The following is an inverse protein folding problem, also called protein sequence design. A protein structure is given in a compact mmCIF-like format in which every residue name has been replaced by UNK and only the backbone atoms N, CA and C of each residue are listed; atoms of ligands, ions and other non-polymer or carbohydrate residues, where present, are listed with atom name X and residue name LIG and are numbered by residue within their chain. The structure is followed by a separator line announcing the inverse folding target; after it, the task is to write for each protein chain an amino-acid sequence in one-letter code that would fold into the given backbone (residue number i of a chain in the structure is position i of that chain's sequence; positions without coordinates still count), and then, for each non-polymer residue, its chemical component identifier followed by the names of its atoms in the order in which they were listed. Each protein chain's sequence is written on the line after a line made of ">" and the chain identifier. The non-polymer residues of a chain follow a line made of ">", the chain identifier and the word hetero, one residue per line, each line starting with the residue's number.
data_IF_768597265976
#
_entry.id   IF_768597265976
#
_cell.length_a   1.000
_cell.length_b   1.000
_cell.length_c   1.000
_cell.angle_alpha   90.00
_cell.angle_beta   90.00
_cell.angle_gamma   90.00
#
_symmetry.space_group_name_H-M   'P 1'
#
loop_
_entity.id
_entity.type
_entity.pdbx_description
1 polymer ?
#
# COMPACT_ATOMS: atom_id res chain seq x y z
N UNK A 1 18.34 -1.05 -8.17
CA UNK A 1 17.39 0.07 -9.63
C UNK A 1 16.28 -1.12 -10.30
N UNK A 2 15.74 -0.18 -10.86
CA UNK A 2 14.32 -1.46 -11.42
C UNK A 2 15.52 -1.60 -12.49
N UNK A 3 15.03 -2.59 -12.82
CA UNK A 3 15.65 -3.24 -14.55
C UNK A 3 14.66 -2.82 -15.59
N UNK A 4 14.88 -2.23 -16.71
CA UNK A 4 13.70 -2.34 -17.79
C UNK A 4 14.15 -3.38 -18.47
N UNK A 5 13.11 -4.17 -18.61
CA UNK A 5 12.92 -5.15 -19.81
C UNK A 5 12.15 -5.09 -20.41
N UNK A 6 13.41 -4.71 -21.76
CA UNK A 6 13.05 -4.03 -23.24
C UNK A 6 12.66 -5.58 -24.16
N UNK A 7 11.30 -5.32 -24.82
CA UNK A 7 11.15 -6.44 -25.93
C UNK A 7 10.69 -5.25 -27.47
N UNK A 8 11.50 -5.45 -28.60
CA UNK A 8 11.34 -4.41 -29.42
C UNK A 8 10.44 -3.91 -29.68
N UNK A 9 9.05 -4.47 -29.71
CA UNK A 9 7.49 -4.25 -29.90
C UNK A 9 6.88 -3.10 -28.63
N UNK A 10 7.69 -3.36 -27.41
CA UNK A 10 7.28 -2.37 -26.40
C UNK A 10 7.66 -1.18 -26.45
N UNK A 11 8.89 -0.96 -26.97
CA UNK A 11 9.40 0.45 -26.97
C UNK A 11 8.90 1.50 -27.02
N UNK A 12 7.85 1.95 -27.70
CA UNK A 12 7.25 3.05 -28.41
C UNK A 12 5.33 2.94 -27.96
N UNK A 13 5.08 1.90 -27.06
CA UNK A 13 3.97 1.61 -26.36
C UNK A 13 3.53 2.70 -25.31
N UNK A 14 2.54 3.47 -25.29
CA UNK A 14 2.09 4.32 -24.51
C UNK A 14 2.63 3.57 -22.89
N UNK A 15 1.85 2.27 -22.73
CA UNK A 15 1.94 1.67 -21.66
C UNK A 15 3.24 1.50 -20.86
N UNK A 16 4.13 1.09 -22.08
CA UNK A 16 5.65 1.57 -21.43
C UNK A 16 5.87 2.62 -20.95
N UNK A 17 5.63 3.37 -22.09
CA UNK A 17 5.98 5.05 -21.16
C UNK A 17 5.79 5.69 -20.12
N UNK A 18 4.47 4.89 -20.04
CA UNK A 18 3.91 5.70 -18.70
C UNK A 18 4.83 4.78 -17.57
N UNK A 19 4.78 3.22 -17.23
CA UNK A 19 5.30 2.72 -16.73
C UNK A 19 7.10 3.06 -16.27
N UNK A 20 7.46 3.70 -17.24
CA UNK A 20 8.62 3.95 -17.10
C UNK A 20 9.21 5.42 -16.23
N UNK A 21 8.43 6.40 -16.87
CA UNK A 21 8.13 7.78 -16.14
C UNK A 21 7.65 7.30 -14.54
N UNK A 22 6.69 6.22 -14.27
CA UNK A 22 6.88 6.01 -12.79
C UNK A 22 7.90 5.26 -12.28
N UNK A 23 8.34 4.71 -12.96
CA UNK A 23 10.30 3.55 -12.35
C UNK A 23 10.32 5.11 -12.25
N UNK A 24 11.17 6.01 -12.82
CA UNK A 24 12.01 7.11 -12.75
C UNK A 24 11.45 8.04 -11.75
N UNK A 25 10.18 8.31 -11.45
CA UNK A 25 9.59 9.17 -10.05
C UNK A 25 10.35 8.71 -8.84
N UNK A 26 10.37 7.09 -9.34
CA UNK A 26 10.62 6.38 -8.11
C UNK A 26 12.15 6.07 -7.42
N UNK A 27 12.67 5.75 -8.81
CA UNK A 27 14.60 5.86 -8.57
C UNK A 27 14.81 6.83 -7.75
N UNK A 28 14.43 8.44 -8.24
CA UNK A 28 14.85 10.06 -8.02
C UNK A 28 14.11 10.06 -6.51
N UNK A 29 12.95 9.43 -6.27
CA UNK A 29 12.72 9.06 -4.74
C UNK A 29 13.80 8.52 -3.94
N UNK A 30 13.85 7.66 -4.63
CA UNK A 30 15.09 5.80 -3.77
C UNK A 30 15.99 6.95 -3.31
N UNK A 31 16.57 7.92 -4.58
CA UNK A 31 18.12 8.50 -4.62
C UNK A 31 17.89 9.49 -3.35
N UNK A 32 16.60 10.07 -3.37
CA UNK A 32 16.75 11.29 -2.41
C UNK A 32 16.93 10.63 -0.81
N UNK A 33 16.40 9.29 -0.54
CA UNK A 33 16.39 8.68 0.62
C UNK A 33 17.54 7.81 0.93
N UNK A 34 18.23 8.09 0.02
CA UNK A 34 19.43 6.65 -0.21
C UNK A 34 19.01 5.11 0.47
N UNK A 35 17.74 4.93 -0.71
CA UNK A 35 17.07 3.70 -0.83
C UNK A 35 17.47 2.96 -1.30
N UNK A 36 17.54 1.61 -1.21
CA UNK A 36 17.43 0.62 -1.77
C UNK A 36 16.60 0.06 -2.65
N UNK A 37 16.25 0.36 -3.84
CA UNK A 37 14.77 -0.10 -4.88
C UNK A 37 15.21 -1.11 -5.91
N UNK A 38 14.47 -2.08 -5.92
CA UNK A 38 14.41 -3.38 -6.50
C UNK A 38 13.54 -3.80 -7.10
N UNK A 39 13.31 -4.32 -9.02
CA UNK A 39 12.21 -4.19 -9.42
C UNK A 39 12.26 -4.26 -10.86
N UNK A 40 11.43 -4.70 -11.79
CA UNK A 40 11.33 -4.63 -13.18
C UNK A 40 9.94 -3.78 -13.91
N UNK A 41 10.00 -3.00 -15.05
CA UNK A 41 9.65 -2.65 -15.52
C UNK A 41 9.60 -3.30 -17.31
N UNK A 42 8.25 -2.81 -17.91
CA UNK A 42 8.05 -3.57 -19.32
C UNK A 42 6.73 -2.75 -20.09
N UNK A 43 6.49 -3.26 -20.62
CA UNK A 43 5.02 -2.35 -21.58
C UNK A 43 3.70 -2.80 -20.93
N UNK A 44 3.87 -4.03 -19.99
CA UNK A 44 2.57 -4.73 -19.42
C UNK A 44 3.15 -4.49 -17.81
N UNK A 45 4.22 -4.14 -17.36
CA UNK A 45 4.12 -4.33 -15.66
C UNK A 45 5.25 -2.92 -15.37
N UNK A 46 5.12 -3.05 -14.45
CA UNK A 46 5.86 -2.31 -13.04
C UNK A 46 5.56 -2.76 -11.90
N UNK A 47 6.95 -3.02 -11.66
CA UNK A 47 6.52 -3.56 -9.78
C UNK A 47 7.74 -3.77 -9.46
N UNK A 48 7.76 -3.09 -8.16
CA UNK A 48 9.34 -2.89 -7.23
C UNK A 48 8.68 -2.83 -5.74
N UNK A 49 9.86 -3.08 -5.29
CA UNK A 49 10.01 -2.97 -3.83
C UNK A 49 11.15 -2.13 -3.76
N UNK A 50 11.16 -0.65 -2.80
CA UNK A 50 11.63 0.39 -1.89
C UNK A 50 11.91 -0.18 -0.45
N UNK A 51 13.16 -0.25 -0.07
CA UNK A 51 13.28 -0.11 1.44
C UNK A 51 14.73 1.18 1.73
N UNK A 52 14.19 1.65 2.80
CA UNK A 52 14.55 2.96 3.10
C UNK A 52 14.57 3.22 4.52
N UNK A 53 15.30 4.17 5.26
CA UNK A 53 15.43 4.88 6.66
C UNK A 53 14.80 6.10 6.50
N UNK A 54 13.62 6.28 7.44
CA UNK A 54 12.59 7.45 7.32
C UNK A 54 12.38 7.88 9.22
N UNK A 55 13.03 8.77 9.71
CA UNK A 55 12.86 9.16 10.95
C UNK A 55 12.99 8.16 12.05
N UNK A 56 14.12 7.29 11.52
CA UNK A 56 15.02 6.29 12.35
C UNK A 56 14.06 4.89 12.06
N UNK A 57 12.72 4.83 11.51
CA UNK A 57 11.90 3.92 10.96
C UNK A 57 12.33 2.91 9.51
N UNK A 58 12.41 1.95 9.76
CA UNK A 58 12.86 1.13 8.69
C UNK A 58 10.80 0.94 7.62
N UNK A 59 10.97 1.50 6.54
CA UNK A 59 10.01 1.53 5.65
C UNK A 59 10.81 1.31 4.68
N UNK A 60 9.04 -0.44 3.93
CA UNK A 60 9.31 -0.94 2.77
C UNK A 60 8.15 -0.52 2.44
N UNK A 61 8.22 -0.47 0.91
CA UNK A 61 7.41 0.02 -0.01
C UNK A 61 7.01 -1.15 -1.59
N UNK A 62 6.60 -1.64 -1.46
CA UNK A 62 5.91 -2.74 -2.48
C UNK A 62 4.98 -2.53 -3.55
N UNK A 63 5.44 -2.11 -4.82
CA UNK A 63 4.41 -1.36 -5.31
C UNK A 63 3.99 -1.97 -7.00
N UNK A 64 3.08 -2.42 -7.49
CA UNK A 64 2.36 -3.33 -8.43
C UNK A 64 1.92 -2.88 -9.33
N UNK A 65 1.84 -2.42 -10.52
CA UNK A 65 0.96 -1.14 -11.79
C UNK A 65 1.13 -3.05 -13.07
N UNK A 66 0.18 -3.53 -13.07
CA UNK A 66 0.29 -4.69 -14.13
C UNK A 66 -1.10 -4.21 -15.29
N UNK A 67 -0.75 -4.21 -16.61
CA UNK A 67 -1.59 -4.72 -17.31
C UNK A 67 -2.28 -6.51 -17.61
N UNK A 68 -3.36 -6.47 -17.25
CA UNK A 68 -3.91 -7.86 -17.84
C UNK A 68 -4.54 -7.51 -19.17
N UNK A 69 -3.58 -8.44 -20.05
CA UNK A 69 -3.99 -8.51 -21.54
C UNK A 69 -4.25 -10.22 -21.32
N UNK A 70 -5.20 -11.06 -21.27
CA UNK A 70 -5.79 -12.09 -21.33
C UNK A 70 -6.05 -12.27 -22.82
N UNK A 71 -6.20 -10.95 -23.69
CA UNK A 71 -6.54 -11.29 -25.34
C UNK A 71 -5.76 -9.95 -26.09
N UNK A 72 -4.86 -10.44 -26.74
CA UNK A 72 -3.91 -9.50 -27.22
C UNK A 72 -4.72 -9.38 -28.79
N UNK A 73 -5.79 -8.52 -28.45
CA UNK A 73 -6.71 -7.86 -29.55
C UNK A 73 -7.40 -6.12 -28.75
N UNK A 74 -7.25 -5.49 -29.96
CA UNK A 74 -7.55 -3.86 -30.71
C UNK A 74 -8.24 -2.91 -29.35
N UNK A 75 -9.28 -4.09 -28.38
CA UNK A 75 -10.02 -3.83 -27.33
C UNK A 75 -9.81 -2.48 -26.35
N UNK A 76 -10.94 -1.74 -25.94
CA UNK A 76 -9.97 -0.81 -24.66
C UNK A 76 -10.50 -1.39 -23.75
N UNK A 77 -10.91 -2.96 -23.05
CA UNK A 77 -11.34 -3.21 -22.05
C UNK A 77 -9.66 -3.95 -21.38
N UNK A 78 -8.77 -2.82 -20.90
CA UNK A 78 -7.58 -3.41 -20.48
C UNK A 78 -8.00 -3.41 -18.79
N UNK A 79 -8.30 -4.39 -18.29
CA UNK A 79 -8.06 -4.40 -16.74
C UNK A 79 -6.45 -3.91 -15.71
N UNK A 80 -6.22 -3.64 -15.75
CA UNK A 80 -5.50 -2.87 -14.47
C UNK A 80 -5.50 -2.82 -13.17
N UNK A 81 -4.23 -4.17 -12.98
CA UNK A 81 -4.41 -4.54 -11.10
C UNK A 81 -3.44 -3.36 -10.79
N UNK A 82 -3.69 -2.58 -9.82
CA UNK A 82 -2.73 -2.31 -8.92
C UNK A 82 -2.85 -2.22 -7.58
N UNK A 83 -1.22 -1.49 -6.93
CA UNK A 83 -1.66 -2.09 -5.39
C UNK A 83 -0.48 -1.69 -5.08
N UNK A 84 -0.62 -0.73 -3.64
CA UNK A 84 0.60 -0.62 -3.01
C UNK A 84 0.95 -0.83 -1.09
N UNK A 85 1.66 -1.53 -1.36
CA UNK A 85 1.43 -2.28 0.16
C UNK A 85 2.85 -1.35 1.22
N UNK A 86 2.43 -0.38 2.16
CA UNK A 86 3.51 0.05 2.71
C UNK A 86 4.15 -0.40 4.03
N UNK A 87 4.53 -0.60 4.57
CA UNK A 87 5.49 -1.34 6.14
C UNK A 87 6.60 0.05 6.82
N UNK A 88 6.10 -0.51 7.84
CA UNK A 88 6.82 0.92 8.91
C UNK A 88 6.96 -0.09 10.06
N UNK A 89 8.46 0.07 10.34
CA UNK A 89 9.00 -0.98 11.38
C UNK A 89 10.06 -0.12 12.04
N UNK A 90 10.36 -0.17 13.13
CA UNK A 90 9.80 -0.48 14.24
C UNK A 90 8.68 0.86 14.55
N UNK A 91 7.22 0.02 14.55
CA UNK A 91 6.26 1.21 15.06
C UNK A 91 5.31 0.89 16.05
N UNK A 92 5.97 1.71 17.25
CA UNK A 92 5.21 1.54 18.90
C UNK A 92 3.79 1.82 18.67
N UNK A 93 2.82 0.93 19.06
CA UNK A 93 1.46 1.21 19.02
C UNK A 93 0.73 0.25 20.54
N UNK A 94 -0.25 1.20 20.60
CA UNK A 94 -0.48 0.69 22.42
C UNK A 94 -1.42 -0.45 22.35
N UNK A 95 -1.71 -1.25 21.24
CA UNK A 95 -2.18 -2.42 21.51
C UNK A 95 -1.56 -3.60 20.18
N UNK A 96 -1.30 -4.24 20.47
CA UNK A 96 -0.08 -5.59 19.87
C UNK A 96 -0.78 -6.26 18.80
N UNK A 97 -2.04 -6.13 18.09
CA UNK A 97 -2.37 -7.11 16.90
C UNK A 97 -3.96 -6.54 16.53
N UNK A 98 -4.21 -6.16 15.59
CA UNK A 98 -5.14 -5.97 15.04
C UNK A 98 -5.20 -5.50 13.40
N UNK A 99 -6.24 -5.47 12.50
CA UNK A 99 -5.96 -5.84 11.40
C UNK A 99 -7.90 -4.81 10.96
N UNK A 100 -7.83 -3.90 10.27
CA UNK A 100 -8.88 -3.27 9.36
C UNK A 100 -8.83 -3.79 7.93
N UNK A 101 -10.22 -4.04 7.61
CA UNK A 101 -10.64 -4.45 6.24
C UNK A 101 -11.60 -4.19 5.60
N UNK A 102 -11.50 -4.07 4.14
CA UNK A 102 -12.72 -4.04 3.87
C UNK A 102 -14.03 -5.45 4.21
N UNK A 103 -15.17 -4.73 4.46
CA UNK A 103 -16.44 -6.01 5.45
C UNK A 103 -16.48 -6.92 3.76
N UNK A 104 -16.53 -8.03 4.29
CA UNK A 104 -16.87 -9.34 3.89
C UNK A 104 -17.67 -10.34 4.85
N UNK A 105 -19.09 -10.44 4.52
CA UNK A 105 -20.31 -11.03 5.24
C UNK A 105 -19.43 -12.50 5.33
N UNK A 106 -18.96 -13.03 4.45
CA UNK A 106 -18.65 -15.29 4.42
C UNK A 106 -17.11 -14.80 5.61
N UNK A 107 -16.64 -14.11 5.09
CA UNK A 107 -14.69 -13.59 5.63
C UNK A 107 -14.84 -13.74 6.79
N UNK A 108 -16.09 -12.72 7.14
CA UNK A 108 -15.79 -12.43 8.78
C UNK A 108 -16.46 -13.27 9.49
N UNK A 109 -17.56 -14.30 9.19
CA UNK A 109 -18.44 -15.37 9.87
C UNK A 109 -17.08 -16.37 10.00
N UNK A 110 -16.18 -16.73 8.97
CA UNK A 110 -14.90 -17.48 9.53
C UNK A 110 -14.14 -17.00 10.21
N UNK A 111 -13.77 -15.34 10.23
CA UNK A 111 -12.73 -14.89 11.45
C UNK A 111 -13.57 -14.40 12.80
N UNK A 112 -14.66 -14.53 13.03
CA UNK A 112 -15.45 -14.70 14.17
C UNK A 112 -15.05 -15.27 14.97
N UNK A 113 -14.80 -16.84 14.46
CA UNK A 113 -14.72 -18.21 15.38
C UNK A 113 -13.47 -18.39 16.46
N UNK A 114 -12.18 -17.42 15.93
CA UNK A 114 -11.37 -17.41 16.94
C UNK A 114 -11.03 -15.90 17.11
N UNK A 115 -11.39 -14.79 16.77
CA UNK A 115 -11.31 -13.71 16.64
C UNK A 115 -12.22 -12.68 16.80
N UNK A 116 -12.79 -11.50 17.89
CA UNK A 116 -13.39 -10.32 17.76
C UNK A 116 -13.46 -9.47 16.39
N UNK A 117 -14.25 -9.70 16.12
CA UNK A 117 -14.79 -9.01 14.66
C UNK A 117 -16.13 -7.73 14.93
N UNK A 118 -15.86 -6.09 14.48
CA UNK A 118 -16.61 -5.50 14.33
C UNK A 118 -16.65 -4.25 13.27
N UNK A 119 -17.72 -3.91 13.17
CA UNK A 119 -17.77 -2.94 12.01
C UNK A 119 -16.96 -1.82 12.95
N UNK A 120 -16.06 -0.84 11.85
CA UNK A 120 -15.16 -0.04 12.02
C UNK A 120 -15.59 1.60 12.20
N UNK A 121 -15.26 1.94 13.24
CA UNK A 121 -16.26 2.99 13.89
C UNK A 121 -16.28 4.62 12.64
N UNK A 122 -15.41 4.69 12.17
CA UNK A 122 -15.43 5.68 11.25
C UNK A 122 -15.90 5.40 9.81
N UNK A 123 -16.27 3.85 9.66
CA UNK A 123 -16.28 3.78 8.33
C UNK A 123 -16.85 1.69 8.40
N UNK A 124 -18.07 2.08 8.17
CA UNK A 124 -19.16 0.53 8.37
C UNK A 124 -18.97 -0.20 7.10
N UNK A 125 -18.39 0.58 5.92
CA UNK A 125 -17.93 -0.35 5.04
C UNK A 125 -16.28 -1.18 5.09
N UNK A 126 -15.59 -1.28 6.78
CA UNK A 126 -14.80 -1.59 6.71
C UNK A 126 -15.16 -2.38 7.97
N UNK A 127 -13.86 -3.16 9.08
CA UNK A 127 -14.56 -4.56 9.74
C UNK A 127 -13.13 -4.13 10.43
N UNK A 128 -12.62 -4.52 12.17
CA UNK A 128 -11.75 -4.43 12.34
C UNK A 128 -12.06 -5.98 13.14
N UNK A 129 -10.81 -6.69 13.48
CA UNK A 129 -10.45 -7.91 13.65
C UNK A 129 -9.24 -8.24 14.34
N UNK A 130 -9.67 -8.63 15.80
CA UNK A 130 -8.67 -8.43 16.56
C UNK A 130 -8.78 -10.01 17.62
N UNK A 131 -7.26 -10.56 18.09
CA UNK A 131 -7.73 -11.37 19.13
C UNK A 131 -8.34 -11.49 20.32
N UNK A 132 -8.25 -10.02 20.58
CA UNK A 132 -8.98 -9.68 21.64
C UNK A 132 -9.90 -8.20 20.98
N UNK A 133 -11.03 -7.49 22.55
CA UNK A 133 -11.84 -6.42 22.03
C UNK A 133 -10.67 -5.36 21.86
N UNK A 134 -10.79 -4.40 21.04
CA UNK A 134 -9.88 -3.71 20.50
C UNK A 134 -10.12 -2.02 20.75
N UNK A 135 -9.85 -1.13 21.91
CA UNK A 135 -10.64 -0.06 20.93
C UNK A 135 -10.26 0.81 20.43
N UNK A 136 -11.33 0.52 19.37
CA UNK A 136 -10.83 1.49 18.27
C UNK A 136 -10.81 2.84 18.09
N UNK A 137 -11.10 3.49 18.89
CA UNK A 137 -10.91 5.45 19.18
C UNK A 137 -9.55 5.32 19.62
N UNK A 138 -8.93 4.49 19.78
CA UNK A 138 -7.57 4.66 20.32
C UNK A 138 -6.57 4.27 19.37
N UNK A 139 -7.02 3.84 18.38
CA UNK A 139 -6.02 3.20 17.19
C UNK A 139 -6.08 4.45 16.34
N UNK A 140 -7.29 5.27 16.38
CA UNK A 140 -6.90 6.09 14.76
C UNK A 140 -7.83 7.73 15.58
N UNK A 141 -7.53 8.77 15.21
CA UNK A 141 -8.59 9.75 15.34
C UNK A 141 -8.90 10.11 13.81
N UNK A 142 -10.30 10.52 13.85
CA UNK A 142 -11.06 11.01 12.95
C UNK A 142 -9.77 11.05 11.55
N UNK A 143 -9.04 12.44 11.49
CA UNK A 143 -8.63 13.44 10.82
C UNK A 143 -7.50 11.95 10.33
N UNK A 144 -6.72 11.45 10.73
CA UNK A 144 -6.00 10.12 10.23
C UNK A 144 -6.51 9.47 9.78
N UNK A 145 -8.01 8.85 9.87
CA UNK A 145 -8.35 7.74 8.88
C UNK A 145 -8.85 8.13 7.85
N UNK A 146 -9.69 10.05 8.09
CA UNK A 146 -10.11 10.97 6.55
C UNK A 146 -8.92 10.87 5.78
N UNK A 147 -7.31 11.19 6.05
CA UNK A 147 -6.05 11.15 5.50
C UNK A 147 -5.76 10.00 4.72
N UNK A 148 -5.69 8.57 5.48
CA UNK A 148 -5.57 7.57 4.93
C UNK A 148 -6.21 7.30 3.78
N UNK A 149 -7.95 7.40 4.02
CA UNK A 149 -8.52 7.37 3.14
C UNK A 149 -8.79 8.28 1.84
N UNK A 150 -8.27 9.30 1.92
CA UNK A 150 -8.22 10.52 1.30
C UNK A 150 -7.00 10.42 0.12
N UNK A 151 -5.84 9.68 0.40
CA UNK A 151 -5.05 9.05 -0.81
C UNK A 151 -5.66 7.71 -1.70
N UNK A 152 -6.11 6.96 -1.33
CA UNK A 152 -6.65 5.98 -2.60
C UNK A 152 -7.71 4.98 -1.62
N UNK A 153 -8.20 4.19 -2.08
CA UNK A 153 -9.17 3.58 -1.70
C UNK A 153 -8.08 2.65 -1.25
N UNK A 154 -8.67 2.26 0.58
CA UNK A 154 -7.70 1.27 1.51
C UNK A 154 -7.73 -0.11 1.10
N UNK A 155 -7.15 -1.32 0.95
CA UNK A 155 -7.45 -2.73 0.90
C UNK A 155 -7.84 -2.89 2.39
N UNK A 156 -6.06 -2.85 3.27
CA UNK A 156 -6.65 -3.43 4.44
C UNK A 156 -5.16 -2.64 5.26
N UNK A 157 -5.52 -2.28 6.70
CA UNK A 157 -4.71 -1.92 7.72
C UNK A 157 -4.16 -2.96 8.58
N UNK A 158 -3.07 -3.05 8.88
CA UNK A 158 -2.85 -4.01 10.18
C UNK A 158 -1.47 -3.40 11.21
N UNK A 159 -1.63 -3.75 12.45
CA UNK A 159 -0.33 -3.76 13.33
C UNK A 159 -0.24 -5.14 13.69
N UNK A 160 1.02 -5.83 13.78
CA UNK A 160 1.32 -6.62 14.64
C UNK A 160 2.71 -6.39 14.79
N UNK A 161 3.56 -7.03 16.11
CA UNK A 161 4.78 -6.81 16.50
C UNK A 161 5.58 -5.47 15.86
N UNK A 162 4.57 -4.45 16.88
CA UNK A 162 5.49 -3.31 15.51
C UNK A 162 5.55 -3.21 14.30
N UNK A 163 5.27 -3.86 13.58
CA UNK A 163 5.28 -3.81 12.10
C UNK A 163 3.40 -2.76 11.59
N UNK A 164 3.79 -1.78 11.13
CA UNK A 164 2.42 -1.06 10.78
C UNK A 164 2.34 -1.34 9.22
N UNK A 165 1.56 -1.50 8.73
CA UNK A 165 1.02 -2.32 7.15
C UNK A 165 0.00 -1.86 6.81
N UNK A 166 0.43 -0.79 5.53
CA UNK A 166 -1.13 -0.23 5.03
C UNK A 166 -1.09 -1.25 3.64
N UNK A 167 -2.00 -1.44 3.08
CA UNK A 167 -2.25 -2.14 1.58
C UNK A 167 -3.76 -1.12 0.91
N UNK A 168 -3.12 -0.33 -0.33
CA UNK A 168 -3.53 0.36 -1.08
C UNK A 168 -4.71 -0.40 -2.68
N UNK A 169 -5.54 -0.71 -2.79
CA UNK A 169 -6.22 -1.19 -4.25
C UNK A 169 -5.14 -0.02 -5.35
N UNK A 170 -4.72 0.95 -5.15
CA UNK A 170 -4.10 1.88 -6.13
C UNK A 170 -2.81 2.16 -6.16
N UNK A 171 -2.22 1.79 -7.28
CA UNK A 171 -0.47 2.43 -6.99
C UNK A 171 -0.22 4.05 -6.60
N UNK A 172 0.01 4.29 -5.56
CA UNK A 172 0.95 5.00 -4.95
C UNK A 172 1.42 6.06 -5.53
N UNK A 173 1.64 7.36 -5.48
CA UNK A 173 3.06 8.19 -5.77
C UNK A 173 4.12 8.36 -4.72
N UNK A 174 5.36 8.67 -5.28
CA UNK A 174 6.03 8.82 -4.27
C UNK A 174 5.82 10.26 -2.99
N UNK A 175 5.29 11.16 -3.59
CA UNK A 175 4.08 12.44 -2.83
C UNK A 175 3.50 12.17 -2.11
N UNK A 176 2.17 11.06 -2.29
CA UNK A 176 1.40 10.65 -1.38
C UNK A 176 2.10 9.82 -0.24
N UNK A 177 3.14 8.73 -0.75
CA UNK A 177 3.60 7.99 0.33
C UNK A 177 4.28 9.10 1.29
N UNK A 178 5.48 10.07 0.55
CA UNK A 178 5.84 11.32 1.53
C UNK A 178 4.70 11.83 2.68
N UNK A 179 4.13 12.02 1.78
CA UNK A 179 2.78 13.01 3.11
C UNK A 179 2.37 11.99 3.99
N UNK A 180 2.05 10.81 3.66
CA UNK A 180 1.51 9.16 4.59
C UNK A 180 2.75 9.30 5.67
N UNK A 181 4.11 8.81 4.98
CA UNK A 181 4.87 8.85 6.16
C UNK A 181 5.22 10.04 7.33
N UNK A 182 5.30 11.37 6.60
CA UNK A 182 5.26 12.82 7.87
C UNK A 182 4.00 12.28 8.32
N UNK A 183 2.97 12.01 8.21
CA UNK A 183 1.60 12.21 8.83
C UNK A 183 1.43 10.72 10.04
N UNK A 184 2.25 10.32 9.62
CA UNK A 184 2.21 8.91 10.27
C UNK A 184 2.89 8.84 11.37
N UNK A 185 4.28 9.55 11.26
CA UNK A 185 5.28 9.34 12.21
C UNK A 185 5.61 10.54 12.76
N UNK A 186 5.08 11.77 12.42
CA UNK A 186 4.85 12.97 13.62
C UNK A 186 3.93 12.44 14.63
N UNK A 187 2.61 11.78 14.16
CA UNK A 187 1.66 11.54 14.72
C UNK A 187 2.18 10.70 16.12
N UNK A 188 2.87 9.61 15.54
CA UNK A 188 3.43 9.04 16.58
C UNK A 188 4.69 9.05 17.18
N UNK A 189 5.15 10.31 17.40
CA UNK A 189 6.45 10.98 18.03
C UNK A 189 6.06 10.44 19.30
N UNK A 190 6.69 9.35 20.19
CA UNK A 190 6.65 9.10 21.35
C UNK A 190 8.09 9.57 22.10
#
# INVERSE_FOLDING_TARGET
>A
MIERAITEKDHYSRFYKHNERLAKSWEEFATQYSAKIDGIVNGSILEFTTVFCFQEKQVTIKAIRQHSNNKAGPHYNYVITKNTIIKIEPLKLKEQYWRIRKHSTLLEMFLKLNNHCAPFYFDNSYSIISKSRVNERMLFNSGFWEFLSSLSEIRRISYKNELFEIEYFNFLGPRNVKALLNYTLEKYRV
#
